data_IF_481077428045
#
_entry.id   IF_481077428045
#
_cell.length_a   1.000
_cell.length_b   1.000
_cell.length_c   1.000
_cell.angle_alpha   90.00
_cell.angle_beta   90.00
_cell.angle_gamma   90.00
#
_symmetry.space_group_name_H-M   'P 1'
#
loop_
_entity.id
_entity.type
_entity.pdbx_description
1 polymer ?
#
# COMPACT_ATOMS: atom_id res chain seq x y z
N UNK A 1 25.33 12.46 37.34
CA UNK A 1 25.23 10.72 36.91
C UNK A 1 23.89 10.02 36.67
N UNK A 2 22.88 9.80 37.38
CA UNK A 2 21.71 8.92 37.19
C UNK A 2 21.09 9.63 35.88
N UNK A 3 21.23 10.82 35.30
CA UNK A 3 19.89 11.07 34.75
C UNK A 3 20.87 10.57 33.18
N UNK A 4 22.43 10.36 33.28
CA UNK A 4 22.89 10.29 31.65
C UNK A 4 22.74 8.35 31.47
N UNK A 5 21.79 7.79 32.26
CA UNK A 5 21.72 6.32 32.07
C UNK A 5 19.88 6.11 31.77
N UNK A 6 19.43 7.20 31.90
CA UNK A 6 18.11 6.91 32.02
C UNK A 6 17.41 7.73 30.62
N UNK A 7 18.12 8.80 30.07
CA UNK A 7 17.89 9.39 28.67
C UNK A 7 17.87 7.93 27.32
N UNK A 8 18.10 6.84 27.32
CA UNK A 8 17.61 6.37 26.21
C UNK A 8 16.69 5.72 26.43
N UNK A 9 16.12 5.32 27.59
CA UNK A 9 14.56 5.15 27.73
C UNK A 9 13.32 6.20 27.76
N UNK A 10 13.86 7.46 27.89
CA UNK A 10 13.34 8.76 27.82
C UNK A 10 12.81 8.76 25.97
N UNK A 11 13.92 9.05 25.48
CA UNK A 11 13.95 9.06 23.51
C UNK A 11 12.88 8.28 23.38
N UNK A 12 13.28 6.92 23.79
CA UNK A 12 12.30 5.70 23.39
C UNK A 12 10.76 5.62 23.70
N UNK A 13 10.98 6.50 24.72
CA UNK A 13 9.46 6.54 25.29
C UNK A 13 8.41 7.92 24.30
N UNK A 14 9.76 8.90 24.18
CA UNK A 14 8.99 9.98 23.60
C UNK A 14 8.71 9.43 21.74
N UNK A 15 9.33 8.43 21.20
CA UNK A 15 9.13 8.15 19.59
C UNK A 15 8.25 7.19 19.77
N UNK A 16 7.96 6.39 20.89
CA UNK A 16 6.81 5.80 20.86
C UNK A 16 5.44 6.39 21.05
N UNK A 17 5.48 7.14 21.57
CA UNK A 17 4.03 8.71 22.00
C UNK A 17 4.06 8.61 20.38
N UNK A 18 4.98 9.50 20.08
CA UNK A 18 4.52 10.54 18.05
C UNK A 18 4.19 9.15 17.67
N UNK A 19 5.05 7.62 17.76
CA UNK A 19 4.09 6.56 16.44
C UNK A 19 2.85 6.01 17.03
N UNK A 20 2.46 6.14 18.52
CA UNK A 20 1.10 5.82 18.99
C UNK A 20 0.13 7.13 18.62
N UNK A 21 0.49 8.18 18.75
CA UNK A 21 -0.39 9.78 18.57
C UNK A 21 -0.28 9.74 17.42
N UNK A 22 1.27 10.28 17.21
CA UNK A 22 0.99 11.38 15.81
C UNK A 22 0.54 10.48 14.42
N UNK A 23 0.66 8.99 14.51
CA UNK A 23 0.42 8.35 13.26
C UNK A 23 -0.36 6.89 13.61
N UNK A 24 -1.90 8.22 15.21
CA UNK A 24 -2.62 7.12 14.76
C UNK A 24 -3.79 7.33 13.75
N UNK A 25 -4.30 6.05 13.38
CA UNK A 25 -5.06 5.57 12.29
C UNK A 25 -3.81 5.25 10.54
N UNK A 26 -2.95 5.97 11.17
CA UNK A 26 -2.36 5.55 9.50
C UNK A 26 -1.42 4.02 9.64
N UNK A 27 -1.18 4.09 10.85
CA UNK A 27 -0.68 2.22 11.02
C UNK A 27 -1.12 1.23 11.49
N UNK A 28 -2.26 0.36 10.77
CA UNK A 28 -3.60 -0.30 11.09
C UNK A 28 -2.66 -2.18 11.63
N UNK A 29 -2.32 -1.34 13.12
CA UNK A 29 -1.49 -2.46 14.36
C UNK A 29 -2.54 -3.86 13.94
N UNK A 30 -3.74 -4.39 13.77
CA UNK A 30 -4.05 -5.48 13.34
C UNK A 30 -4.04 -6.25 12.06
N UNK A 31 -3.23 -5.33 10.90
CA UNK A 31 -2.82 -5.86 9.79
C UNK A 31 -2.27 -6.98 9.93
N UNK A 32 -2.12 -7.99 9.47
CA UNK A 32 -0.87 -9.08 9.28
C UNK A 32 0.05 -8.56 8.81
N UNK A 33 0.46 -7.30 7.88
CA UNK A 33 1.83 -6.57 7.43
C UNK A 33 2.07 -6.51 8.46
N UNK A 34 1.96 -5.78 9.33
CA UNK A 34 2.06 -5.40 10.56
C UNK A 34 2.94 -6.38 11.91
N UNK A 35 2.02 -7.35 11.82
CA UNK A 35 1.91 -8.32 12.90
C UNK A 35 3.36 -9.32 12.25
N UNK A 36 3.42 -9.40 10.79
CA UNK A 36 4.60 -10.12 10.61
C UNK A 36 5.76 -9.31 10.49
N UNK A 37 5.69 -7.98 10.06
CA UNK A 37 6.92 -7.12 10.50
C UNK A 37 7.46 -6.93 11.27
N UNK A 38 6.76 -6.76 12.91
CA UNK A 38 6.88 -7.22 13.54
C UNK A 38 7.31 -8.36 14.18
N UNK A 39 7.19 -9.32 13.74
CA UNK A 39 7.85 -10.92 13.59
C UNK A 39 9.79 -10.75 12.82
N UNK A 40 9.37 -10.07 11.86
CA UNK A 40 10.31 -10.09 10.50
C UNK A 40 11.63 -9.57 11.15
N UNK A 41 11.45 -8.07 11.72
CA UNK A 41 12.54 -7.08 12.69
C UNK A 41 13.79 -7.88 13.32
N UNK A 42 13.09 -8.76 14.63
CA UNK A 42 14.22 -9.52 15.31
C UNK A 42 14.78 -10.45 14.57
N UNK A 43 14.10 -11.23 13.47
CA UNK A 43 14.83 -12.68 12.85
C UNK A 43 15.49 -11.86 11.77
N UNK A 44 15.41 -10.07 11.26
CA UNK A 44 16.33 -9.99 9.89
C UNK A 44 17.04 -8.85 10.38
N UNK A 45 17.10 -8.36 11.77
CA UNK A 45 18.37 -7.93 12.23
C UNK A 45 19.35 -8.67 12.44
N UNK A 46 20.71 -7.62 11.71
CA UNK A 46 22.38 -8.12 12.16
C UNK A 46 22.27 -7.15 11.81
N UNK A 47 23.78 -7.06 12.79
CA UNK A 47 24.56 -6.43 13.38
C UNK A 47 26.02 -6.38 12.95
N UNK A 48 26.52 -5.62 11.92
CA UNK A 48 28.05 -5.41 12.00
C UNK A 48 29.13 -4.48 13.29
N UNK A 49 28.74 -5.27 13.91
CA UNK A 49 29.60 -4.84 15.12
C UNK A 49 31.12 -4.13 15.32
N UNK A 50 31.58 -4.62 14.14
CA UNK A 50 32.66 -4.25 13.60
C UNK A 50 33.12 -3.01 12.09
N UNK A 51 31.73 -2.53 12.53
CA UNK A 51 31.64 -0.44 11.57
C UNK A 51 30.85 -0.07 12.75
N UNK A 52 31.67 0.90 12.79
CA UNK A 52 31.66 2.35 13.54
C UNK A 52 29.92 2.59 13.24
N UNK A 53 29.25 2.73 13.94
CA UNK A 53 27.86 3.33 13.96
C UNK A 53 28.04 4.54 12.76
N UNK A 54 27.06 4.45 12.13
CA UNK A 54 26.62 6.40 10.79
C UNK A 54 26.00 6.99 11.53
N UNK A 55 26.07 8.64 10.82
CA UNK A 55 25.44 8.84 10.77
C UNK A 55 24.02 9.24 9.67
N UNK A 56 23.97 8.27 9.25
CA UNK A 56 23.08 7.74 7.90
C UNK A 56 21.78 8.25 7.66
N UNK A 57 21.41 7.55 9.49
CA UNK A 57 19.87 7.45 9.77
C UNK A 57 19.28 8.60 10.56
N UNK A 58 19.83 9.31 11.24
CA UNK A 58 20.25 10.59 11.86
C UNK A 58 19.80 11.74 10.48
N UNK A 59 20.49 11.52 9.39
CA UNK A 59 20.33 12.49 8.42
C UNK A 59 19.04 12.06 7.81
N UNK A 60 18.88 11.15 7.30
CA UNK A 60 17.36 10.17 6.61
C UNK A 60 16.08 10.57 7.56
N UNK A 61 16.70 10.55 8.35
CA UNK A 61 15.27 10.80 9.57
C UNK A 61 14.79 12.51 9.81
N UNK A 62 15.86 13.49 9.96
CA UNK A 62 15.86 14.79 9.44
C UNK A 62 15.38 15.33 8.19
N UNK A 63 16.02 14.57 6.72
CA UNK A 63 15.69 15.32 5.27
C UNK A 63 13.85 14.48 5.64
N UNK A 64 13.20 13.23 5.78
CA UNK A 64 12.51 12.47 5.82
C UNK A 64 11.26 13.63 6.78
N UNK A 65 11.88 14.22 7.61
CA UNK A 65 10.93 15.24 8.64
C UNK A 65 11.17 16.41 8.03
N UNK A 66 12.28 16.74 7.20
CA UNK A 66 11.82 18.36 6.45
C UNK A 66 10.95 18.26 5.02
N UNK A 67 10.99 16.97 4.36
CA UNK A 67 10.09 16.25 3.56
C UNK A 67 8.26 16.36 4.05
N UNK A 68 8.33 15.79 5.57
CA UNK A 68 7.11 16.08 5.92
C UNK A 68 6.23 17.62 6.40
N UNK A 69 7.53 18.59 6.57
CA UNK A 69 7.25 20.22 6.71
C UNK A 69 6.79 20.36 5.25
N UNK A 70 7.32 19.94 4.01
CA UNK A 70 7.03 20.56 2.99
C UNK A 70 5.74 19.70 2.54
N UNK A 71 5.45 18.18 2.47
CA UNK A 71 4.47 17.69 2.05
C UNK A 71 3.93 17.17 3.02
N UNK A 72 2.99 17.01 4.00
CA UNK A 72 2.11 16.72 5.05
C UNK A 72 2.11 15.60 5.08
N UNK A 73 2.27 14.49 4.20
CA UNK A 73 1.75 13.06 4.07
C UNK A 73 2.65 12.34 5.52
N UNK A 74 1.66 11.70 5.86
CA UNK A 74 1.97 10.67 7.16
C UNK A 74 3.28 10.02 6.81
N UNK A 75 3.53 9.69 5.95
CA UNK A 75 4.37 8.34 5.65
C UNK A 75 5.61 8.82 5.75
N UNK A 76 6.05 10.30 5.59
CA UNK A 76 7.69 10.53 6.06
C UNK A 76 7.62 10.71 7.32
N UNK A 77 6.56 11.28 7.97
CA UNK A 77 6.68 11.27 9.44
C UNK A 77 7.00 10.05 10.01
N UNK A 78 6.23 8.79 9.33
CA UNK A 78 6.32 7.08 9.73
C UNK A 78 7.65 7.28 9.24
N UNK A 79 8.31 7.55 8.31
CA UNK A 79 9.43 6.73 7.69
C UNK A 79 11.25 7.92 8.78
N UNK A 80 10.61 8.90 9.11
CA UNK A 80 11.01 9.85 10.02
C UNK A 80 11.49 9.40 11.06
N UNK A 81 10.43 8.48 11.88
CA UNK A 81 10.58 8.00 13.23
C UNK A 81 11.27 6.67 13.18
N UNK A 82 11.02 5.77 12.02
CA UNK A 82 11.80 4.37 11.24
C UNK A 82 12.47 4.73 11.55
N UNK A 83 13.60 5.90 10.50
CA UNK A 83 15.01 6.14 10.60
C UNK A 83 15.59 6.20 11.97
N UNK A 84 15.15 6.92 12.63
CA UNK A 84 15.29 7.53 14.31
C UNK A 84 15.34 6.68 15.37
N UNK A 85 14.41 5.21 15.06
CA UNK A 85 14.92 4.32 15.67
C UNK A 85 15.75 3.31 15.06
N UNK A 86 16.41 3.55 13.78
CA UNK A 86 17.23 2.60 13.08
C UNK A 86 18.62 3.32 13.88
N UNK A 87 19.02 5.10 13.68
CA UNK A 87 19.38 5.50 14.31
C UNK A 87 19.87 5.08 15.72
N UNK A 88 18.84 5.17 16.46
CA UNK A 88 19.27 4.81 17.61
C UNK A 88 19.58 3.06 17.96
N UNK A 89 19.15 2.40 17.31
CA UNK A 89 19.70 0.81 17.29
C UNK A 89 21.42 0.45 16.76
N UNK A 90 21.35 1.72 15.86
CA UNK A 90 22.67 1.44 15.21
C UNK A 90 23.96 2.03 16.02
N UNK A 91 23.15 3.00 17.10
CA UNK A 91 24.31 3.21 18.22
C UNK A 91 24.87 2.43 18.84
N UNK A 92 23.47 1.30 19.64
CA UNK A 92 24.24 0.78 21.03
C UNK A 92 24.44 -0.87 20.16
N UNK A 93 24.23 -1.29 19.26
CA UNK A 93 24.08 -2.72 18.43
C UNK A 93 25.31 -2.31 17.40
N UNK A 94 25.63 -1.43 16.59
CA UNK A 94 26.59 -1.68 15.52
C UNK A 94 26.14 -1.40 14.49
N UNK A 95 26.04 -0.96 13.25
CA UNK A 95 26.08 -1.07 11.84
C UNK A 95 24.78 -1.72 11.23
N UNK A 96 23.83 -1.30 11.27
CA UNK A 96 22.23 -2.36 10.69
C UNK A 96 22.42 -2.96 9.50
N UNK A 97 22.32 -3.58 9.00
CA UNK A 97 22.34 -4.60 7.75
C UNK A 97 20.80 -3.90 6.52
N UNK A 98 20.52 -4.42 5.56
CA UNK A 98 19.55 -3.39 4.61
C UNK A 98 18.14 -3.88 5.41
N UNK A 99 18.06 -5.68 5.55
CA UNK A 99 16.53 -6.31 5.53
C UNK A 99 15.81 -5.37 6.63
N UNK A 100 16.71 -5.48 7.66
CA UNK A 100 15.16 -4.62 8.91
C UNK A 100 14.67 -3.19 8.28
N UNK A 101 15.54 -2.09 7.52
CA UNK A 101 14.74 -0.89 6.26
C UNK A 101 13.67 -1.32 5.82
N UNK A 102 13.79 -2.72 5.23
CA UNK A 102 12.68 -2.99 3.76
C UNK A 102 11.63 -3.29 4.81
N UNK A 103 11.56 -4.74 5.86
CA UNK A 103 10.66 -4.94 6.73
C UNK A 103 9.99 -3.21 7.43
N UNK A 104 10.45 -2.25 7.48
CA UNK A 104 9.86 -1.11 8.29
C UNK A 104 8.94 -0.28 7.00
N UNK A 105 10.21 -0.49 5.80
CA UNK A 105 9.11 0.27 4.55
C UNK A 105 8.03 -0.61 4.23
N UNK A 106 8.17 -1.91 4.05
CA UNK A 106 7.22 -2.70 3.99
C UNK A 106 5.69 -2.84 5.08
N UNK A 107 6.38 -2.16 6.21
CA UNK A 107 5.09 -1.92 7.61
C UNK A 107 4.42 -0.47 7.60
N UNK A 108 4.91 0.04 6.22
CA UNK A 108 4.20 0.96 5.92
C UNK A 108 2.95 1.28 5.29
N UNK A 109 1.70 2.31 5.35
CA UNK A 109 0.88 2.29 4.56
C UNK A 109 0.71 2.76 2.83
N UNK A 110 2.49 3.03 2.84
CA UNK A 110 2.56 3.57 1.74
C UNK A 110 2.80 2.08 0.92
N UNK A 111 3.13 1.17 1.59
CA UNK A 111 3.47 -0.38 0.64
C UNK A 111 2.08 -0.81 0.12
N UNK A 112 1.32 -1.03 1.57
CA UNK A 112 -0.20 -1.30 0.72
C UNK A 112 -0.70 -0.78 -0.60
N UNK A 113 -0.44 1.36 -0.05
CA UNK A 113 -0.71 1.71 -1.50
C UNK A 113 -0.19 1.76 -2.82
N UNK A 114 1.12 1.43 -2.60
CA UNK A 114 1.95 0.97 -3.71
C UNK A 114 1.10 -0.64 -4.00
N UNK A 115 1.14 -1.57 -3.34
CA UNK A 115 0.56 -3.08 -3.77
C UNK A 115 -0.94 -3.00 -4.25
N UNK A 116 -1.72 -1.80 -3.72
CA UNK A 116 -3.12 -1.97 -4.81
C UNK A 116 -3.14 -1.01 -6.05
N UNK A 117 -2.13 -0.24 -5.95
CA UNK A 117 -2.06 0.46 -7.34
C UNK A 117 -1.51 -0.64 -8.18
N UNK A 118 -0.85 -1.21 -7.81
CA UNK A 118 -0.43 -2.62 -9.33
C UNK A 118 -1.31 -3.52 -8.74
N UNK A 119 -1.59 -3.93 -8.22
CA UNK A 119 -2.46 -5.64 -7.87
C UNK A 119 -4.10 -5.32 -8.41
N UNK A 120 -4.58 -4.29 -8.43
CA UNK A 120 -5.55 -4.04 -9.64
C UNK A 120 -5.61 -4.44 -11.21
N UNK A 121 -4.89 -3.86 -11.58
CA UNK A 121 -4.39 -3.93 -13.44
C UNK A 121 -3.94 -5.28 -13.67
N UNK A 122 -3.13 -5.99 -12.87
CA UNK A 122 -2.37 -6.99 -12.71
C UNK A 122 -3.33 -7.88 -12.63
N UNK A 123 -4.43 -8.00 -11.71
CA UNK A 123 -5.37 -9.16 -11.37
C UNK A 123 -6.19 -9.27 -12.69
N UNK A 124 -6.69 -8.07 -13.17
CA UNK A 124 -7.52 -8.15 -14.36
C UNK A 124 -6.84 -8.79 -15.76
N UNK A 125 -5.34 -8.71 -15.82
CA UNK A 125 -4.39 -8.85 -16.77
C UNK A 125 -4.54 -10.97 -16.51
N UNK A 126 -4.87 -11.29 -15.12
CA UNK A 126 -4.56 -12.11 -14.80
C UNK A 126 -5.85 -13.47 -15.20
N UNK A 127 -7.36 -12.52 -14.89
CA UNK A 127 -8.09 -13.18 -15.42
C UNK A 127 -8.15 -13.39 -16.46
N UNK A 128 -7.61 -12.36 -17.74
CA UNK A 128 -7.41 -12.95 -19.21
C UNK A 128 -6.79 -14.23 -19.03
N UNK A 129 -5.46 -13.82 -18.81
CA UNK A 129 -4.55 -15.17 -19.11
C UNK A 129 -5.02 -16.28 -18.69
N UNK A 130 -5.83 -16.44 -17.76
CA UNK A 130 -6.53 -17.78 -16.75
C UNK A 130 -7.60 -17.87 -18.26
N UNK A 131 -8.48 -17.63 -18.29
CA UNK A 131 -9.39 -17.80 -18.87
C UNK A 131 -8.84 -18.00 -20.39
N UNK A 132 -8.15 -17.70 -21.00
CA UNK A 132 -7.24 -18.54 -21.78
C UNK A 132 -6.53 -19.28 -22.16
N UNK A 133 -5.89 -20.05 -20.84
CA UNK A 133 -5.49 -21.00 -20.40
C UNK A 133 -6.77 -22.07 -20.26
N UNK A 134 -7.63 -21.78 -19.44
CA UNK A 134 -8.76 -22.64 -19.66
C UNK A 134 -9.48 -22.91 -20.68
N UNK A 135 -9.54 -21.64 -21.63
CA UNK A 135 -10.15 -22.13 -22.98
C UNK A 135 -9.18 -23.36 -24.09
N UNK A 136 -7.99 -23.89 -23.41
CA UNK A 136 -7.16 -24.54 -24.02
C UNK A 136 -7.87 -25.78 -23.66
N UNK A 137 -8.34 -26.27 -22.07
CA UNK A 137 -8.79 -27.45 -21.84
C UNK A 137 -10.18 -27.81 -22.82
N UNK A 138 -10.63 -27.47 -23.76
CA UNK A 138 -12.23 -27.75 -24.38
C UNK A 138 -12.86 -26.95 -23.87
N UNK A 139 -13.11 -26.12 -22.84
CA UNK A 139 -14.42 -25.73 -22.13
C UNK A 139 -14.63 -24.08 -22.77
N UNK A 140 -15.89 -24.20 -23.16
CA UNK A 140 -16.10 -22.82 -23.69
C UNK A 140 -15.86 -21.56 -22.79
N UNK A 141 -15.15 -20.86 -22.78
CA UNK A 141 -14.68 -19.59 -21.91
C UNK A 141 -15.20 -18.13 -22.00
N UNK A 142 -16.07 -17.55 -21.83
CA UNK A 142 -16.70 -15.97 -21.44
C UNK A 142 -15.96 -15.33 -20.39
N UNK A 143 -14.85 -14.54 -21.12
CA UNK A 143 -14.03 -13.84 -20.08
C UNK A 143 -14.82 -12.49 -20.49
N UNK A 144 -14.98 -11.50 -19.29
CA UNK A 144 -15.87 -10.50 -18.83
C UNK A 144 -15.26 -9.85 -17.50
N UNK A 145 -14.63 -8.61 -18.16
CA UNK A 145 -13.62 -8.23 -16.73
C UNK A 145 -12.83 -9.10 -15.59
N UNK A 146 -13.43 -9.09 -14.60
CA UNK A 146 -12.97 -9.81 -13.67
C UNK A 146 -13.65 -11.49 -13.12
N UNK A 147 -14.80 -11.63 -14.42
CA UNK A 147 -15.40 -12.42 -14.48
C UNK A 147 -15.01 -13.42 -15.49
N UNK A 148 -15.18 -14.78 -15.08
CA UNK A 148 -15.11 -16.06 -15.97
C UNK A 148 -16.50 -17.12 -16.20
N UNK A 149 -17.24 -17.15 -16.89
CA UNK A 149 -18.29 -18.01 -17.28
C UNK A 149 -18.86 -17.72 -15.95
N UNK A 150 -19.57 -16.28 -15.18
CA UNK A 150 -20.40 -15.87 -14.69
C UNK A 150 -19.81 -15.91 -13.18
N UNK A 151 -19.01 -16.63 -12.88
CA UNK A 151 -17.70 -16.59 -11.84
C UNK A 151 -16.94 -15.19 -11.60
N UNK A 152 -17.13 -14.66 -10.77
CA UNK A 152 -16.65 -13.65 -9.93
C UNK A 152 -15.19 -13.99 -9.30
N UNK A 153 -14.05 -13.94 -10.21
CA UNK A 153 -12.71 -13.86 -10.03
C UNK A 153 -12.48 -13.10 -9.15
N UNK A 154 -11.62 -13.50 -7.32
CA UNK A 154 -11.88 -12.70 -6.46
C UNK A 154 -12.11 -10.95 -6.50
N UNK A 155 -13.26 -11.02 -5.47
CA UNK A 155 -13.52 -9.80 -5.13
C UNK A 155 -13.30 -8.80 -4.45
N UNK A 156 -12.40 -7.62 -4.53
CA UNK A 156 -11.73 -7.12 -4.49
C UNK A 156 -10.80 -6.98 -3.07
N UNK A 157 -9.88 -7.19 -2.49
CA UNK A 157 -8.68 -6.95 -1.54
C UNK A 157 -8.53 -8.13 -0.66
N UNK A 158 -8.31 -9.60 -1.36
CA UNK A 158 -7.36 -10.72 -0.48
C UNK A 158 -6.14 -10.53 -1.46
N UNK A 159 -6.00 -9.85 -2.50
CA UNK A 159 -4.50 -9.92 -3.17
C UNK A 159 -3.59 -9.23 -2.96
N UNK A 160 -3.76 -7.87 -2.09
CA UNK A 160 -2.72 -6.97 -1.55
C UNK A 160 -2.21 -7.69 -0.31
N UNK A 161 -2.83 -8.31 0.20
CA UNK A 161 -1.95 -8.55 1.23
C UNK A 161 -1.27 -10.00 1.30
N UNK A 162 -1.54 -11.01 0.04
CA UNK A 162 -0.51 -11.94 -0.13
C UNK A 162 0.75 -10.94 -0.80
N UNK A 163 1.17 -9.95 -1.60
CA UNK A 163 1.95 -9.35 -1.99
C UNK A 163 2.98 -9.09 -0.90
N UNK A 164 2.71 -8.35 0.12
CA UNK A 164 3.04 -8.00 1.53
C UNK A 164 3.89 -9.05 2.47
N UNK A 165 2.98 -10.00 2.40
CA UNK A 165 2.77 -11.22 3.59
C UNK A 165 4.01 -11.83 2.74
N UNK A 166 4.21 -12.34 1.51
CA UNK A 166 5.08 -13.11 0.92
C UNK A 166 6.36 -12.49 0.73
N UNK A 167 6.64 -11.00 0.40
CA UNK A 167 7.62 -10.12 1.41
C UNK A 167 8.79 -10.68 2.51
N UNK A 168 7.55 -9.77 3.18
CA UNK A 168 7.59 -9.92 4.81
C UNK A 168 8.19 -11.38 5.27
N UNK A 169 7.70 -12.56 4.46
CA UNK A 169 8.01 -14.13 4.92
C UNK A 169 9.34 -14.34 3.98
N UNK A 170 9.98 -13.72 2.99
CA UNK A 170 10.84 -13.98 2.12
C UNK A 170 12.31 -13.03 3.05
N UNK A 171 11.67 -11.81 3.40
CA UNK A 171 12.67 -11.29 4.27
C UNK A 171 12.94 -12.31 5.70
N UNK A 172 12.55 -12.80 6.22
CA UNK A 172 12.33 -13.16 7.32
C UNK A 172 13.15 -14.80 7.44
N UNK A 173 12.79 -15.49 6.01
CA UNK A 173 13.65 -16.55 5.17
C UNK A 173 15.06 -16.05 5.52
N UNK A 174 15.31 -14.94 4.43
CA UNK A 174 16.39 -14.49 4.28
C UNK A 174 17.44 -14.04 5.30
N UNK A 175 17.06 -13.61 6.48
CA UNK A 175 16.89 -13.28 7.48
C UNK A 175 17.87 -14.12 8.79
N UNK A 176 16.75 -15.39 8.82
CA UNK A 176 16.67 -16.47 9.46
C UNK A 176 18.20 -17.02 8.29
N UNK A 177 18.12 -17.74 7.09
CA UNK A 177 19.53 -18.12 6.81
C UNK A 177 20.68 -17.54 6.66
N UNK A 178 20.86 -15.73 6.93
CA UNK A 178 21.81 -15.21 7.11
C UNK A 178 22.19 -15.28 8.63
N UNK A 179 21.90 -15.37 9.04
CA UNK A 179 21.83 -15.63 11.04
C UNK A 179 22.30 -17.46 10.93
N UNK A 180 21.60 -18.48 10.31
CA UNK A 180 22.57 -19.47 10.45
C UNK A 180 23.62 -19.92 9.97
N UNK A 181 23.91 -19.57 8.47
CA UNK A 181 25.10 -19.37 7.71
C UNK A 181 26.09 -18.58 8.61
N UNK A 182 26.11 -17.47 8.96
CA UNK A 182 26.47 -16.52 9.44
C UNK A 182 27.36 -15.63 8.58
N UNK A 183 26.72 -15.06 7.17
CA UNK A 183 26.69 -14.84 6.01
C UNK A 183 25.84 -13.71 5.68
N UNK A 184 26.18 -12.64 4.85
CA UNK A 184 25.41 -11.59 4.52
C UNK A 184 25.19 -11.26 3.00
N UNK A 185 24.76 -11.45 2.30
CA UNK A 185 24.13 -10.95 1.17
C UNK A 185 24.15 -9.18 0.59
N UNK A 186 24.82 -9.34 -0.65
CA UNK A 186 24.88 -7.67 -1.10
C UNK A 186 23.68 -6.99 -1.16
N UNK A 187 23.18 -6.23 -0.96
CA UNK A 187 21.89 -5.44 -1.29
C UNK A 187 21.25 -5.76 -2.72
N UNK A 188 22.07 -5.66 -3.63
CA UNK A 188 21.59 -6.13 -4.78
C UNK A 188 20.66 -7.35 -5.08
N UNK A 189 21.95 -8.33 -4.47
CA UNK A 189 20.89 -9.86 -4.37
C UNK A 189 19.58 -9.71 -3.41
N UNK A 190 19.67 -9.18 -2.34
CA UNK A 190 18.38 -8.55 -1.55
C UNK A 190 17.47 -8.67 -2.32
N UNK A 191 17.32 -7.51 -3.23
CA UNK A 191 16.86 -6.90 -3.97
C UNK A 191 16.31 -7.68 -5.20
N UNK A 192 17.21 -8.39 -5.75
CA UNK A 192 16.84 -9.07 -6.64
C UNK A 192 16.17 -10.39 -6.29
N UNK A 193 16.39 -11.05 -5.42
CA UNK A 193 15.45 -11.98 -4.56
C UNK A 193 14.13 -11.30 -3.88
N UNK A 194 13.73 -10.89 -3.89
CA UNK A 194 12.76 -9.49 -3.87
C UNK A 194 11.73 -9.19 -4.78
N UNK A 195 12.12 -9.11 -5.80
CA UNK A 195 11.61 -8.88 -6.86
C UNK A 195 11.52 -10.12 -7.47
N UNK A 196 12.16 -11.18 -7.32
CA UNK A 196 11.41 -12.41 -8.15
C UNK A 196 10.55 -12.92 -7.22
N UNK A 197 10.31 -12.44 -5.73
CA UNK A 197 9.39 -12.93 -4.83
C UNK A 197 8.03 -12.55 -5.36
N UNK A 198 8.27 -11.16 -6.26
CA UNK A 198 7.04 -10.18 -6.35
C UNK A 198 6.09 -11.22 -8.06
N UNK A 199 7.47 -11.99 -8.52
CA UNK A 199 6.87 -12.75 -9.72
C UNK A 199 6.37 -13.96 -9.43
N UNK A 200 7.24 -14.49 -8.55
CA UNK A 200 6.26 -15.71 -8.00
C UNK A 200 5.26 -15.49 -7.57
N UNK A 201 5.16 -14.92 -6.85
CA UNK A 201 3.30 -14.15 -6.37
C UNK A 201 2.30 -13.61 -7.65
N UNK A 202 2.78 -13.08 -8.39
CA UNK A 202 2.09 -12.73 -9.23
C UNK A 202 1.73 -14.65 -10.27
N UNK A 203 2.29 -15.25 -10.60
CA UNK A 203 2.71 -16.76 -10.85
C UNK A 203 1.52 -17.19 -9.92
N UNK A 204 1.95 -17.23 -8.90
CA UNK A 204 0.88 -18.51 -7.58
C UNK A 204 -0.38 -17.80 -7.83
N UNK A 205 -0.87 -16.30 -7.75
CA UNK A 205 -2.01 -15.59 -8.31
C UNK A 205 -2.44 -16.45 -9.30
N UNK A 206 -2.13 -16.17 -10.90
CA UNK A 206 -2.49 -16.85 -11.93
C UNK A 206 -2.92 -18.28 -11.82
N UNK A 207 -2.24 -19.66 -11.04
CA UNK A 207 -2.37 -20.91 -10.61
C UNK A 207 -3.77 -20.51 -9.65
N UNK A 208 -4.25 -19.99 -8.63
CA UNK A 208 -4.75 -19.84 -8.05
C UNK A 208 -6.22 -19.79 -8.62
N UNK A 209 -6.42 -18.76 -9.44
CA UNK A 209 -7.62 -18.27 -10.56
C UNK A 209 -7.92 -19.65 -10.93
N UNK A 210 -6.88 -20.35 -11.98
CA UNK A 210 -6.91 -21.58 -12.65
C UNK A 210 -7.76 -22.46 -11.50
N UNK A 211 -7.54 -22.88 -10.31
CA UNK A 211 -7.79 -24.13 -9.67
C UNK A 211 -9.10 -23.37 -8.79
N UNK A 212 -9.59 -21.80 -9.00
CA UNK A 212 -10.80 -21.47 -8.26
C UNK A 212 -11.48 -21.72 -8.90
N UNK A 213 -11.41 -21.66 -9.95
CA UNK A 213 -12.93 -21.59 -11.25
C UNK A 213 -12.93 -23.50 -12.14
N UNK A 214 -12.01 -23.69 -11.54
CA UNK A 214 -11.94 -24.96 -12.57
C UNK A 214 -12.53 -26.07 -11.08
N UNK A 215 -12.59 -26.10 -10.31
CA UNK A 215 -13.24 -26.56 -8.71
C UNK A 215 -14.31 -25.83 -8.61
N UNK A 216 -14.49 -24.47 -9.19
CA UNK A 216 -16.05 -23.79 -9.06
C UNK A 216 -15.71 -23.31 -7.32
N UNK A 217 -15.03 -23.13 -6.56
CA UNK A 217 -15.00 -22.19 -5.25
C UNK A 217 -15.36 -21.17 -5.28
N UNK A 218 -16.56 -20.59 -4.79
CA UNK A 218 -16.71 -19.38 -4.48
C UNK A 218 -16.02 -18.51 -3.50
N UNK A 219 -16.08 -17.15 -3.71
CA UNK A 219 -15.78 -16.52 -2.62
C UNK A 219 -16.34 -16.74 -1.02
N UNK A 220 -15.09 -16.37 -0.26
CA UNK A 220 -15.87 -16.02 0.96
C UNK A 220 -16.19 -17.90 1.69
N UNK A 221 -15.60 -18.71 1.10
CA UNK A 221 -15.19 -19.96 1.75
C UNK A 221 -14.27 -20.43 2.31
N UNK A 222 -14.07 -21.01 3.42
CA UNK A 222 -13.42 -21.70 4.04
C UNK A 222 -12.10 -22.35 2.56
N UNK A 223 -13.01 -22.88 1.56
CA UNK A 223 -12.00 -23.74 0.92
C UNK A 223 -11.03 -22.54 -0.18
N UNK A 224 -12.09 -21.85 -0.09
CA UNK A 224 -11.37 -20.70 -0.87
C UNK A 224 -10.01 -19.96 -0.35
N UNK A 225 -10.05 -20.08 0.77
CA UNK A 225 -8.83 -19.34 1.89
C UNK A 225 -7.59 -20.40 1.97
N UNK A 226 -7.69 -21.98 1.41
CA UNK A 226 -6.83 -22.95 2.13
C UNK A 226 -6.40 -23.19 0.40
N UNK A 227 -7.22 -22.99 -0.23
CA UNK A 227 -6.43 -22.81 -1.86
C UNK A 227 -5.38 -21.67 -2.15
N UNK A 228 -5.66 -20.47 -1.66
CA UNK A 228 -4.83 -19.38 -1.64
C UNK A 228 -3.58 -19.64 -0.74
N UNK A 229 -3.56 -20.24 0.78
CA UNK A 229 -2.64 -20.31 1.53
C UNK A 229 -2.32 -21.67 0.70
N UNK A 230 -2.34 -22.64 0.01
CA UNK A 230 -1.52 -23.70 -0.35
C UNK A 230 -0.79 -23.09 -1.74
N UNK A 231 -1.01 -22.37 -2.21
CA UNK A 231 -0.52 -21.72 -3.28
C UNK A 231 0.35 -20.62 -3.18
N UNK A 232 0.41 -20.00 -2.15
CA UNK A 232 1.11 -19.47 -1.52
C UNK A 232 2.55 -20.08 -0.98
N UNK A 233 2.15 -21.11 -0.12
CA UNK A 233 3.07 -22.29 0.19
C UNK A 233 4.14 -23.00 -0.76
N UNK A 234 3.52 -23.25 -1.70
CA UNK A 234 3.83 -24.32 -2.86
C UNK A 234 4.34 -23.45 -3.84
N UNK A 235 4.00 -22.55 -3.97
CA UNK A 235 4.67 -21.79 -5.54
C UNK A 235 5.42 -20.04 -4.74
N UNK A 236 5.32 -19.57 -3.44
CA UNK A 236 5.80 -18.80 -3.30
C UNK A 236 7.24 -19.15 -2.27
N UNK A 237 6.90 -19.37 -1.08
CA UNK A 237 7.38 -20.01 0.20
C UNK A 237 8.49 -21.09 -0.12
N UNK A 238 7.84 -22.07 -0.47
CA UNK A 238 8.81 -22.88 -0.61
C UNK A 238 9.80 -22.96 -1.72
N UNK A 239 10.25 -22.39 -2.97
CA UNK A 239 10.41 -21.76 -4.20
C UNK A 239 11.87 -20.77 -3.45
N UNK A 240 11.29 -19.69 -2.51
CA UNK A 240 12.36 -18.93 -1.59
C UNK A 240 13.34 -19.55 -0.69
N UNK A 241 12.42 -20.61 0.14
CA UNK A 241 13.11 -21.11 0.90
C UNK A 241 14.44 -21.66 0.29
N UNK A 242 14.29 -22.66 -0.61
CA UNK A 242 15.28 -23.13 -1.25
C UNK A 242 16.44 -22.17 -2.11
N UNK A 243 15.91 -21.32 -2.57
CA UNK A 243 16.59 -20.25 -3.17
C UNK A 243 17.39 -19.04 -2.25
N UNK A 244 16.46 -18.80 -1.02
CA UNK A 244 17.61 -18.20 0.07
C UNK A 244 18.26 -18.76 1.00
N UNK A 245 18.58 -20.28 0.75
CA UNK A 245 18.82 -21.32 1.48
C UNK A 245 20.55 -20.92 0.73
N UNK A 246 19.64 -21.39 -0.73
CA UNK A 246 21.16 -21.89 -1.75
C UNK A 246 22.10 -20.25 -2.18
N UNK A 247 21.39 -19.51 -2.17
CA UNK A 247 22.10 -17.67 -2.47
C UNK A 247 23.10 -17.35 -1.07
N UNK A 248 22.18 -17.53 0.02
CA UNK A 248 23.06 -17.60 1.16
C UNK A 248 24.40 -18.34 1.40
N UNK A 249 24.06 -19.39 0.66
CA UNK A 249 25.45 -20.43 0.88
C UNK A 249 26.32 -20.22 -0.23
N UNK A 250 25.86 -19.74 -1.06
CA UNK A 250 26.46 -19.55 -2.34
C UNK A 250 27.67 -18.59 -2.58
N UNK A 251 26.86 -17.45 -2.19
CA UNK A 251 27.15 -15.98 -2.56
C UNK A 251 27.09 -15.22 -0.97
N UNK A 252 26.77 -15.75 -0.31
CA UNK A 252 27.00 -14.86 1.39
C UNK A 252 28.59 -14.44 1.54
N UNK A 253 28.74 -13.56 2.09
CA UNK A 253 30.10 -12.84 2.34
C UNK A 253 30.27 -13.15 4.16
N UNK A 254 31.31 -13.99 4.39
CA UNK A 254 31.38 -13.59 5.77
C UNK A 254 31.99 -12.92 6.52
N UNK A 255 30.68 -13.07 8.05
CA UNK A 255 31.16 -11.70 8.27
C UNK A 255 32.13 -12.18 10.16
N UNK A 256 33.18 -11.21 9.36
CA UNK A 256 34.31 -11.49 10.15
C UNK A 256 34.25 -10.71 11.59
N UNK A 257 34.12 -11.47 12.71
CA UNK A 257 34.24 -11.15 13.94
C UNK A 257 35.63 -10.74 14.55
N UNK A 258 35.80 -9.33 13.88
CA UNK A 258 37.12 -8.89 14.43
C UNK A 258 36.60 -8.11 15.62
N UNK A 259 36.90 -8.96 16.97
CA UNK A 259 36.38 -7.75 18.00
C UNK A 259 37.32 -6.67 18.24
N UNK A 260 37.08 -5.46 17.86
CA UNK A 260 37.25 -4.25 18.14
C UNK A 260 36.31 -4.02 19.58
N UNK A 261 37.15 -3.39 20.31
CA UNK A 261 37.13 -2.68 21.05
C UNK A 261 36.50 -1.30 20.74
N UNK A 262 34.61 -1.25 20.95
CA UNK A 262 34.31 -0.61 20.82
C UNK A 262 34.69 1.27 21.49
N UNK A 263 35.00 2.59 21.46
CA UNK A 263 35.62 2.96 22.32
C UNK A 263 33.34 3.87 21.75
N UNK A 264 32.70 3.87 22.68
CA UNK A 264 31.31 4.67 22.90
C UNK A 264 31.84 6.00 22.78
N UNK A 265 31.43 6.78 21.68
CA UNK A 265 31.11 8.27 21.26
C UNK A 265 30.83 9.06 22.47
N UNK A 266 30.96 10.26 22.51
CA UNK A 266 30.42 10.74 23.79
C UNK A 266 28.98 10.85 24.19
N UNK A 267 28.54 10.60 24.98
CA UNK A 267 27.14 10.23 25.24
C UNK A 267 26.43 11.60 25.30
N UNK A 268 26.81 12.52 25.43
CA UNK A 268 26.44 14.60 25.32
C UNK A 268 25.74 14.14 23.78
N UNK A 269 27.01 14.19 23.12
CA UNK A 269 27.01 14.71 21.47
C UNK A 269 25.63 13.98 20.91
N UNK A 270 25.67 12.39 21.29
CA UNK A 270 24.45 11.27 20.92
C UNK A 270 23.30 11.39 21.60
N UNK A 271 23.23 12.24 22.82
CA UNK A 271 21.73 12.85 23.42
C UNK A 271 21.17 13.95 22.66
N UNK A 272 22.31 15.19 22.54
CA UNK A 272 22.37 16.08 21.66
C UNK A 272 21.14 15.85 20.60
N UNK A 273 21.92 14.97 19.64
CA UNK A 273 21.26 14.25 18.13
C UNK A 273 19.63 14.40 18.77
N UNK A 274 19.96 12.78 19.81
CA UNK A 274 18.40 12.37 19.79
C UNK A 274 17.11 13.49 20.36
N UNK A 275 17.76 14.44 21.50
CA UNK A 275 17.18 15.48 21.43
C UNK A 275 16.21 16.21 20.40
N UNK A 276 17.34 16.78 19.58
CA UNK A 276 16.99 17.75 18.43
C UNK A 276 15.89 16.91 17.53
N UNK A 277 16.21 15.87 17.35
CA UNK A 277 15.15 14.79 16.35
C UNK A 277 13.94 14.28 17.03
N UNK A 278 13.54 14.42 18.58
CA UNK A 278 12.54 14.27 19.40
C UNK A 278 11.68 15.24 19.04
N UNK A 279 12.20 16.53 19.31
CA UNK A 279 11.44 17.91 19.06
C UNK A 279 11.16 18.03 17.61
N UNK A 280 11.95 17.74 16.83
CA UNK A 280 11.50 17.47 15.34
C UNK A 280 9.96 17.07 15.21
N UNK A 281 10.25 15.43 16.18
CA UNK A 281 8.84 14.21 15.92
C UNK A 281 8.00 14.75 16.40
N UNK A 282 8.04 15.30 17.56
CA UNK A 282 6.78 16.38 18.42
C UNK A 282 6.65 17.35 18.03
N UNK A 283 7.03 18.17 16.99
CA UNK A 283 6.46 19.27 16.35
C UNK A 283 5.39 18.81 14.80
N UNK A 284 5.94 17.82 14.28
CA UNK A 284 5.53 16.36 13.22
C UNK A 284 4.33 16.23 13.74
N UNK A 285 4.11 16.00 14.93
CA UNK A 285 2.90 15.13 15.42
C UNK A 285 1.97 16.50 16.11
N UNK A 286 2.67 17.57 16.36
CA UNK A 286 1.13 18.22 16.66
C UNK A 286 0.71 19.02 14.73
N UNK A 287 1.40 18.64 13.80
CA UNK A 287 0.84 19.28 12.85
C UNK A 287 0.05 17.78 12.13
N UNK A 288 0.14 16.87 12.73
CA UNK A 288 -0.81 15.97 12.35
C UNK A 288 -1.93 16.64 12.56
N UNK A 289 -2.36 17.30 13.30
CA UNK A 289 -3.65 16.95 13.86
C UNK A 289 -4.26 18.39 13.27
N UNK A 290 -4.42 19.44 12.74
CA UNK A 290 -4.59 20.04 11.73
C UNK A 290 -5.14 19.58 10.47
N UNK A 291 -6.56 18.84 11.12
CA UNK A 291 -7.57 18.77 10.18
C UNK A 291 -7.45 19.59 8.95
N UNK A 292 -7.23 19.33 7.69
CA UNK A 292 -7.69 20.05 6.37
C UNK A 292 -9.49 20.86 6.55
N UNK A 293 -9.71 22.21 6.61
CA UNK A 293 -10.76 22.62 6.41
C UNK A 293 -11.48 22.16 5.44
N UNK A 294 -13.03 22.16 5.85
CA UNK A 294 -13.78 21.68 5.07
C UNK A 294 -14.25 22.83 3.50
N UNK A 295 -13.62 22.05 2.48
CA UNK A 295 -13.73 23.64 1.35
C UNK A 295 -15.30 24.04 1.66
N UNK A 296 -15.36 25.62 1.41
CA UNK A 296 -16.12 26.35 1.60
C UNK A 296 -16.81 26.25 0.42
N UNK A 297 -17.60 26.91 0.06
CA UNK A 297 -18.59 27.12 -1.23
C UNK A 297 -18.70 25.32 -2.15
N UNK A 298 -19.83 25.02 -1.37
CA UNK A 298 -20.80 23.74 -2.14
C UNK A 298 -21.25 24.32 -3.52
N UNK A 299 -20.88 24.21 -4.84
CA UNK A 299 -21.41 24.09 -5.76
C UNK A 299 -22.97 23.81 -5.98
N UNK A 300 -24.04 24.52 -6.00
CA UNK A 300 -25.51 23.74 -6.73
C UNK A 300 -25.51 23.26 -7.82
N UNK A 301 -25.69 21.87 -7.95
CA UNK A 301 -25.88 21.31 -9.46
C UNK A 301 -26.68 21.16 -9.71
N UNK A 302 -27.68 21.36 -10.71
CA UNK A 302 -28.92 21.80 -11.36
C UNK A 302 -29.14 20.39 -11.63
N UNK A 303 -30.41 20.04 -10.98
CA UNK A 303 -31.46 18.48 -10.82
C UNK A 303 -30.80 17.63 -9.71
N UNK A 304 -29.94 17.94 -8.63
CA UNK A 304 -29.17 17.25 -7.38
C UNK A 304 -29.07 17.84 -6.51
N UNK A 305 -29.82 16.98 -5.19
CA UNK A 305 -29.24 17.78 -3.67
C UNK A 305 -27.83 17.60 -3.71
N UNK A 306 -27.13 18.61 -3.24
CA UNK A 306 -25.81 18.76 -3.16
C UNK A 306 -25.67 18.51 -1.39
N UNK A 307 -24.64 17.75 -1.13
CA UNK A 307 -24.02 17.44 0.21
C UNK A 307 -22.75 17.39 0.65
N UNK A 308 -21.98 18.66 1.19
CA UNK A 308 -20.70 18.13 1.98
C UNK A 308 -20.45 16.47 2.79
N UNK A 309 -19.74 15.90 2.44
CA UNK A 309 -19.47 15.08 3.11
C UNK A 309 -17.87 15.26 3.87
N UNK A 310 -17.43 14.88 4.74
CA UNK A 310 -16.15 15.33 5.81
C UNK A 310 -15.29 14.53 4.46
N UNK A 311 -13.79 14.94 4.30
CA UNK A 311 -12.80 14.79 3.61
C UNK A 311 -12.72 15.08 2.39
N UNK A 312 -13.21 16.47 2.13
CA UNK A 312 -13.40 17.06 0.59
C UNK A 312 -14.05 16.11 -0.47
N UNK A 313 -15.25 15.50 0.06
CA UNK A 313 -15.97 14.74 -0.56
C UNK A 313 -17.51 15.32 -1.02
N UNK A 314 -17.48 15.39 -1.77
CA UNK A 314 -19.01 16.14 -2.37
C UNK A 314 -20.11 14.54 -2.98
N UNK A 315 -21.17 14.75 -2.39
CA UNK A 315 -22.29 14.09 -2.87
C UNK A 315 -23.22 15.04 -3.59
N UNK A 316 -23.66 13.87 -4.56
CA UNK A 316 -24.68 14.48 -5.35
C UNK A 316 -25.90 13.65 -5.34
N UNK A 317 -27.28 13.94 -5.16
CA UNK A 317 -27.95 12.61 -5.13
C UNK A 317 -29.35 13.14 -6.20
N UNK A 318 -29.72 12.56 -6.54
CA UNK A 318 -31.40 12.65 -7.48
C UNK A 318 -31.94 11.68 -7.17
N UNK A 319 -33.44 11.38 -8.13
CA UNK A 319 -34.38 10.04 -7.82
C UNK A 319 -33.61 8.89 -8.72
N UNK A 320 -33.02 9.05 -9.12
CA UNK A 320 -32.06 7.93 -10.47
C UNK A 320 -30.86 7.86 -10.48
N UNK A 321 -29.63 8.43 -9.76
CA UNK A 321 -28.80 8.30 -9.52
C UNK A 321 -27.68 8.94 -8.33
N UNK A 322 -26.49 8.72 -7.83
CA UNK A 322 -25.60 8.96 -6.59
C UNK A 322 -24.21 8.92 -7.50
N UNK A 323 -23.93 10.55 -7.40
CA UNK A 323 -22.56 11.09 -7.36
C UNK A 323 -21.79 11.19 -6.14
N UNK A 324 -20.57 10.54 -6.21
CA UNK A 324 -19.63 11.14 -5.06
C UNK A 324 -18.46 11.98 -6.19
N UNK A 325 -17.94 12.81 -5.85
CA UNK A 325 -16.70 13.77 -6.02
C UNK A 325 -15.84 13.66 -4.82
N UNK A 326 -14.21 13.24 -5.41
CA UNK A 326 -13.49 13.63 -4.01
C UNK A 326 -12.38 14.17 -4.71
N UNK A 327 -12.46 15.11 -3.74
CA UNK A 327 -11.13 15.83 -4.43
C UNK A 327 -9.75 15.59 -4.45
N UNK A 328 -8.93 15.23 -5.12
CA UNK A 328 -7.52 15.14 -4.86
C UNK A 328 -6.38 16.17 -4.91
N UNK A 329 -5.97 16.62 -3.59
CA UNK A 329 -5.08 17.93 -3.40
C UNK A 329 -3.59 17.92 -4.32
N UNK A 330 -3.35 16.28 -4.29
CA UNK A 330 -1.60 16.16 -4.96
C UNK A 330 -1.44 14.98 -5.46
N UNK A 331 -0.35 14.89 -5.95
CA UNK A 331 0.00 13.16 -6.63
C UNK A 331 0.29 12.16 -5.53
N UNK A 332 0.78 12.86 -3.92
CA UNK A 332 1.24 12.11 -3.08
C UNK A 332 -0.33 11.89 -1.82
N UNK A 333 -1.26 11.83 -2.41
CA UNK A 333 -2.55 12.00 -1.77
C UNK A 333 -2.99 10.03 -1.70
N UNK A 334 -2.94 9.44 -0.77
CA UNK A 334 -3.81 8.65 -0.58
C UNK A 334 -5.12 8.10 -0.71
N UNK A 335 -5.79 7.69 -2.22
CA UNK A 335 -7.30 7.26 -2.21
C UNK A 335 -7.23 6.56 -2.13
N UNK A 336 -8.69 6.07 -1.55
CA UNK A 336 -9.05 4.76 -1.12
C UNK A 336 -9.96 4.81 -2.87
N UNK A 337 -9.94 3.46 -3.08
CA UNK A 337 -11.03 2.75 -4.26
C UNK A 337 -11.73 2.94 -4.24
N UNK A 338 -12.84 3.21 -4.89
CA UNK A 338 -14.53 3.27 -5.27
C UNK A 338 -14.75 1.60 -4.26
N UNK A 339 -14.25 0.94 -4.62
CA UNK A 339 -14.66 -0.33 -4.38
C UNK A 339 -14.14 -0.45 -3.08
N UNK A 340 -13.46 -0.25 -2.35
CA UNK A 340 -13.24 -0.52 -0.53
C UNK A 340 -14.18 0.15 -0.06
N UNK A 341 -15.04 1.56 -0.41
CA UNK A 341 -16.34 1.78 0.13
C UNK A 341 -17.28 0.94 -0.22
N UNK A 342 -17.87 0.60 -1.08
CA UNK A 342 -18.92 0.11 -2.07
C UNK A 342 -18.98 -1.48 -0.78
N UNK A 343 -17.76 -2.28 -0.58
CA UNK A 343 -17.54 -3.33 -0.20
C UNK A 343 -17.59 -3.46 1.62
N UNK A 344 -17.55 -1.70 2.13
CA UNK A 344 -17.86 -1.26 3.16
C UNK A 344 -19.30 -1.68 4.40
N UNK A 345 -19.95 -1.33 2.39
CA UNK A 345 -21.61 -1.01 2.74
C UNK A 345 -22.19 -2.45 2.31
N UNK A 346 -21.67 -3.75 2.09
CA UNK A 346 -21.64 -5.06 1.50
C UNK A 346 -22.03 -4.87 0.31
N UNK A 347 -21.20 -4.14 -0.74
CA UNK A 347 -21.66 -4.32 -1.94
C UNK A 347 -20.46 -5.64 -2.81
N UNK A 348 -20.79 -6.50 -2.99
CA UNK A 348 -20.19 -7.28 -4.13
C UNK A 348 -19.93 -6.70 -5.66
N UNK A 349 -18.81 -6.62 -6.48
CA UNK A 349 -17.91 -5.98 -7.51
C UNK A 349 -18.17 -7.29 -8.66
N UNK A 350 -18.95 -6.99 -9.60
CA UNK A 350 -19.29 -8.05 -10.18
C UNK A 350 -18.65 -6.84 -12.04
N UNK A 351 -18.08 -7.92 -12.82
CA UNK A 351 -18.43 -7.21 -14.65
C UNK A 351 -17.62 -6.37 -14.04
N UNK A 352 -16.40 -6.01 -13.38
CA UNK A 352 -14.96 -4.76 -13.39
C UNK A 352 -14.62 -4.42 -14.74
N UNK A 353 -14.82 -3.55 -15.72
CA UNK A 353 -14.66 -3.85 -17.21
C UNK A 353 -14.25 -1.92 -17.07
N UNK A 354 -13.45 -1.90 -17.83
CA UNK A 354 -12.39 -0.55 -18.53
C UNK A 354 -12.96 -0.50 -19.66
N UNK A 355 -14.15 0.90 -20.10
CA UNK A 355 -14.48 0.92 -21.40
C UNK A 355 -14.84 2.37 -21.72
N UNK A 356 -14.60 2.86 -22.86
CA UNK A 356 -15.34 4.53 -23.51
C UNK A 356 -17.01 4.83 -23.31
N UNK A 357 -17.71 5.46 -22.54
CA UNK A 357 -18.44 6.29 -22.24
C UNK A 357 -18.53 7.40 -23.03
N UNK A 358 -19.49 7.94 -23.80
CA UNK A 358 -18.96 9.50 -24.31
C UNK A 358 -17.94 10.05 -24.40
N UNK A 359 -17.15 9.52 -24.98
CA UNK A 359 -15.76 9.91 -25.34
C UNK A 359 -14.78 10.11 -23.79
N UNK A 360 -15.50 9.66 -22.81
CA UNK A 360 -14.11 9.21 -21.98
C UNK A 360 -14.14 7.90 -21.01
N UNK A 361 -12.80 7.21 -21.13
CA UNK A 361 -12.34 5.93 -20.33
C UNK A 361 -13.01 5.89 -19.14
N UNK A 362 -13.56 5.16 -18.29
CA UNK A 362 -14.15 5.00 -17.65
C UNK A 362 -14.16 3.42 -17.13
N UNK A 363 -13.96 3.11 -15.57
CA UNK A 363 -14.21 2.03 -15.19
C UNK A 363 -15.90 1.87 -14.71
N UNK A 364 -16.36 0.33 -15.18
CA UNK A 364 -17.29 -0.12 -15.09
C UNK A 364 -18.07 -1.07 -14.04
N UNK A 365 -18.33 -0.69 -12.90
CA UNK A 365 -19.35 -2.44 -12.54
C UNK A 365 -21.01 -2.53 -12.26
N UNK A 366 -21.00 -4.04 -12.04
CA UNK A 366 -22.32 -3.93 -11.42
C UNK A 366 -22.12 -4.02 -10.33
N UNK A 367 -22.96 -3.67 -9.07
CA UNK A 367 -22.68 -3.43 -7.76
C UNK A 367 -23.71 -4.69 -7.38
N UNK A 368 -23.80 -6.01 -6.84
CA UNK A 368 -24.65 -6.34 -6.36
C UNK A 368 -24.67 -6.89 -4.17
N UNK A 369 -25.62 -6.46 -4.11
CA UNK A 369 -26.04 -6.88 -2.70
C UNK A 369 -27.40 -7.81 -2.22
N UNK A 370 -27.76 -8.91 -2.19
CA UNK A 370 -28.67 -9.78 -2.34
C UNK A 370 -29.20 -9.53 -3.67
N UNK A 371 -30.53 -9.04 -3.51
CA UNK A 371 -31.37 -8.88 -5.12
C UNK A 371 -31.04 -7.78 -5.59
N UNK A 372 -30.67 -6.52 -5.01
CA UNK A 372 -30.23 -5.25 -5.13
C UNK A 372 -28.96 -5.30 -6.36
N UNK A 373 -29.79 -3.95 -7.68
CA UNK A 373 -28.19 -4.57 -8.42
C UNK A 373 -28.61 -2.59 -8.55
N UNK A 374 -26.93 -2.18 -8.68
CA UNK A 374 -26.28 -0.94 -9.07
C UNK A 374 -25.56 -1.32 -9.98
N UNK A 375 -25.29 -0.10 -10.89
CA UNK A 375 -24.39 0.57 -11.90
C UNK A 375 -23.51 1.17 -11.76
N UNK A 376 -22.08 1.12 -11.36
CA UNK A 376 -21.43 1.97 -10.95
C UNK A 376 -20.35 2.25 -12.06
N UNK A 377 -19.60 3.53 -11.76
CA UNK A 377 -18.14 3.90 -13.06
C UNK A 377 -17.44 4.69 -11.91
N UNK A 378 -16.37 4.80 -12.19
CA UNK A 378 -15.29 6.24 -11.64
C UNK A 378 -14.42 6.16 -13.22
N UNK A 379 -13.85 7.43 -12.91
CA UNK A 379 -12.56 7.81 -13.40
C UNK A 379 -12.29 8.71 -12.51
N UNK A 380 -10.97 9.43 -12.88
CA UNK A 380 -9.99 10.74 -12.44
C UNK A 380 -10.58 11.92 -13.39
N UNK A 381 -10.49 12.94 -12.69
CA UNK A 381 -11.11 14.24 -13.72
C UNK A 381 -10.14 15.69 -13.39
N UNK A 382 -9.79 16.23 -13.79
CA UNK A 382 -9.13 17.14 -13.91
C UNK A 382 -9.50 18.86 -14.46
N UNK A 383 -10.71 18.53 -15.14
CA UNK A 383 -11.51 19.72 -16.31
C UNK A 383 -11.08 19.76 -17.19
N UNK A 384 -9.64 19.30 -17.81
CA UNK A 384 -8.69 19.55 -19.19
C UNK A 384 -8.00 18.10 -19.63
N UNK A 385 -8.35 17.23 -18.49
CA UNK A 385 -8.10 15.76 -18.90
C UNK A 385 -9.06 14.91 -18.04
N UNK A 386 -9.83 13.37 -18.52
CA UNK A 386 -10.15 12.52 -17.81
C UNK A 386 -9.36 10.91 -17.91
N UNK A 387 -8.94 10.38 -17.00
CA UNK A 387 -8.29 8.98 -17.12
C UNK A 387 -8.81 8.29 -15.99
N UNK A 388 -8.43 6.99 -16.07
CA UNK A 388 -8.58 5.47 -15.42
C UNK A 388 -7.30 5.14 -14.57
N UNK A 389 -6.33 5.41 -14.97
CA UNK A 389 -4.44 5.19 -14.66
C UNK A 389 -4.23 6.52 -12.98
N UNK A 390 -4.07 5.78 -12.37
CA UNK A 390 -4.02 6.43 -11.19
C UNK A 390 -2.25 6.71 -11.28
N UNK A 391 -1.62 6.03 -12.13
CA UNK A 391 -0.11 6.42 -12.23
C UNK A 391 0.17 7.65 -13.53
N UNK A 392 -1.13 7.57 -13.81
CA UNK A 392 -1.30 8.90 -14.87
C UNK A 392 -1.60 10.45 -14.44
N UNK A 393 -2.27 10.26 -13.93
CA UNK A 393 -2.75 11.47 -13.01
C UNK A 393 -1.71 12.39 -11.96
N UNK A 394 -1.21 10.96 -11.61
CA UNK A 394 -0.35 11.04 -10.34
C UNK A 394 1.00 12.18 -11.12
N UNK A 395 1.54 11.52 -12.05
CA UNK A 395 2.52 12.13 -13.13
C UNK A 395 2.33 13.47 -13.28
N UNK A 396 0.99 13.32 -14.17
CA UNK A 396 0.79 15.08 -14.65
C UNK A 396 0.32 15.87 -13.14
N UNK A 397 -0.09 15.69 -12.26
CA UNK A 397 0.09 16.43 -11.39
C UNK A 397 1.67 16.65 -10.56
N UNK A 398 2.57 16.17 -10.59
CA UNK A 398 3.51 16.22 -10.05
C UNK A 398 4.22 17.13 -11.25
N UNK A 399 4.04 17.10 -12.69
CA UNK A 399 4.61 17.85 -13.69
C UNK A 399 4.19 19.43 -13.65
N UNK A 400 3.21 19.40 -12.56
CA UNK A 400 2.12 21.06 -12.36
C UNK A 400 1.19 20.77 -13.03
N UNK A 401 0.24 19.66 -13.54
CA UNK A 401 -0.92 19.96 -13.93
C UNK A 401 -2.05 20.45 -12.64
N UNK A 402 -3.27 20.85 -13.11
CA UNK A 402 -4.13 20.62 -11.75
C UNK A 402 -4.34 19.46 -11.37
N UNK A 403 -4.65 19.55 -10.18
CA UNK A 403 -5.50 18.66 -9.35
C UNK A 403 -6.52 17.88 -9.47
N UNK A 404 -6.72 16.41 -9.44
CA UNK A 404 -7.74 15.88 -9.74
C UNK A 404 -8.81 15.52 -8.85
N UNK A 405 -10.32 14.90 -9.29
CA UNK A 405 -10.60 14.65 -8.59
C UNK A 405 -11.43 13.03 -9.13
N UNK A 406 -11.48 12.55 -8.15
CA UNK A 406 -12.43 11.21 -7.82
C UNK A 406 -13.74 10.87 -8.40
N UNK A 407 -14.35 10.62 -9.61
CA UNK A 407 -15.89 11.00 -9.61
C UNK A 407 -16.09 9.64 -9.58
N UNK A 408 -17.03 9.08 -8.60
CA UNK A 408 -17.98 8.07 -8.72
C UNK A 408 -19.28 8.27 -9.26
N UNK A 409 -20.18 7.81 -10.17
CA UNK A 409 -21.03 7.84 -10.76
C UNK A 409 -21.88 6.03 -10.53
N UNK A 410 -23.25 5.97 -9.69
CA UNK A 410 -23.98 5.10 -9.58
C UNK A 410 -25.18 4.91 -10.26
N UNK A 411 -26.09 4.50 -11.20
CA UNK A 411 -27.16 4.31 -11.33
C UNK A 411 -27.97 2.75 -11.30
N UNK A 412 -29.18 3.22 -11.56
CA UNK A 412 -29.87 1.87 -10.95
C UNK A 412 -30.29 0.71 -12.19
N UNK A 413 -30.01 1.46 -13.47
CA UNK A 413 -29.71 0.22 -14.78
C UNK A 413 -28.50 1.06 -15.51
N UNK A 414 -27.84 0.48 -16.62
CA UNK A 414 -26.96 0.50 -17.46
C UNK A 414 -27.43 1.90 -18.41
N UNK A 415 -28.32 2.04 -18.69
CA UNK A 415 -28.83 3.42 -19.77
C UNK A 415 -28.62 4.37 -18.90
N UNK A 416 -28.97 4.03 -17.68
CA UNK A 416 -29.28 5.61 -17.29
C UNK A 416 -27.49 5.69 -16.40
N UNK A 417 -27.01 4.97 -16.08
CA UNK A 417 -25.59 4.97 -15.94
C UNK A 417 -24.57 5.95 -17.05
N UNK A 418 -24.69 5.55 -18.27
CA UNK A 418 -24.30 5.83 -19.46
C UNK A 418 -24.80 7.47 -19.79
N UNK A 419 -26.00 7.81 -19.35
CA UNK A 419 -27.10 9.09 -19.39
C UNK A 419 -26.08 10.13 -18.31
N UNK A 420 -26.23 9.59 -17.32
CA UNK A 420 -25.19 10.18 -15.76
C UNK A 420 -24.32 10.47 -16.25
N UNK A 421 -23.44 9.73 -16.80
CA UNK A 421 -21.57 10.10 -16.84
C UNK A 421 -21.71 11.23 -18.23
N UNK A 422 -22.24 11.27 -19.14
CA UNK A 422 -22.86 12.19 -19.98
C UNK A 422 -22.89 13.71 -19.30
N UNK A 423 -24.04 13.82 -18.78
CA UNK A 423 -24.74 14.80 -18.00
C UNK A 423 -23.94 15.41 -17.20
N UNK A 424 -23.04 14.47 -16.05
CA UNK A 424 -22.12 14.98 -15.17
C UNK A 424 -20.79 15.93 -15.54
N UNK A 425 -20.45 15.24 -16.97
CA UNK A 425 -19.17 15.61 -17.68
C UNK A 425 -19.53 16.95 -18.50
N UNK A 426 -20.96 17.10 -19.24
CA UNK A 426 -21.65 18.17 -19.10
C UNK A 426 -21.48 19.67 -18.51
N UNK A 427 -21.78 18.70 -17.19
CA UNK A 427 -22.36 19.91 -16.12
C UNK A 427 -21.01 20.75 -15.01
N UNK A 428 -19.82 19.48 -14.92
CA UNK A 428 -18.06 19.81 -14.83
C UNK A 428 -18.33 20.11 -13.38
N UNK A 429 -19.00 19.72 -12.32
CA UNK A 429 -19.00 20.38 -11.26
C UNK A 429 -18.01 20.07 -9.93
N UNK A 430 -16.65 19.43 -11.18
CA UNK A 430 -15.41 19.52 -10.17
C UNK A 430 -14.69 20.70 -10.43
N UNK A 431 -15.17 21.31 -11.73
CA UNK A 431 -14.52 23.00 -11.54
C UNK A 431 -14.41 23.32 -10.54
N UNK A 432 -15.39 23.32 -9.55
CA UNK A 432 -15.51 24.07 -8.37
C UNK A 432 -14.26 24.17 -7.65
N UNK A 433 -13.95 22.56 -7.58
CA UNK A 433 -12.93 21.91 -6.61
C UNK A 433 -11.71 21.82 -7.01
N UNK A 434 -11.03 22.62 -8.24
CA UNK A 434 -10.27 23.04 -8.92
C UNK A 434 -9.28 24.34 -9.27
#
# INVERSE_FOLDING_TARGET
MRMLRLWPLLIVGIYAVVMIVGLNNYIHWSSIGCILGMIALPVTASFNRNAKGSQRFFWASLLLFALFMLIPAKTFLYLSIAAAGLFFTEIFYGRINLLPQLVLISMSSWADAVADLFSFPIRLQLTRCAGTLLSFTGTPVKVQGNMINEFSVDPACMGLQMIITSLLCGMILLGFYQKKFGKTLKGWQVISILSLIILLNIIANLFRIICLVNFRVPPDTFTHEIIGIICLVVYVILPVMIMSKWSVQRYGIVNKNLRGTYYIRSASGMLVRHVVLAVCLLIGMKRTGIDSQVATGIPQVAGYNTFSLPGNVIKLENSHSLVYIKHIPGCYYTEHHPMICWKGSGYEFQQVEERWVDGTMVYTALLQQGNDKLYTAWWYENGQQSTTSQVKWRWDVFRGGHPYSLVNVTAINQEQLEKEIGEIRHLKPFRFLL
#
